data_IF_525518235656
#
_entry.id   IF_525518235656
#
_cell.length_a   1.000
_cell.length_b   1.000
_cell.length_c   1.000
_cell.angle_alpha   90.00
_cell.angle_beta   90.00
_cell.angle_gamma   90.00
#
_symmetry.space_group_name_H-M   'P 1'
#
loop_
_entity.id
_entity.type
_entity.pdbx_description
1 polymer ?
#
# COMPACT_ATOMS: atom_id res chain seq x y z
N UNK A 1 18.64 12.72 -28.80
CA UNK A 1 17.64 14.10 -27.58
C UNK A 1 16.17 13.69 -28.53
N UNK A 2 15.85 13.89 -29.46
CA UNK A 2 14.16 13.80 -30.11
C UNK A 2 13.39 12.92 -29.01
N UNK A 3 14.25 11.41 -29.52
CA UNK A 3 13.50 10.37 -28.98
C UNK A 3 13.24 9.98 -27.67
N UNK A 4 14.16 10.66 -26.82
CA UNK A 4 13.90 10.53 -25.16
C UNK A 4 12.73 11.52 -25.17
N UNK A 5 12.91 12.40 -25.50
CA UNK A 5 11.92 13.55 -24.76
C UNK A 5 10.55 12.93 -25.51
N UNK A 6 10.18 12.70 -26.81
CA UNK A 6 9.08 12.06 -27.14
C UNK A 6 8.55 10.70 -25.93
N UNK A 7 9.71 9.91 -25.93
CA UNK A 7 9.50 8.60 -24.64
C UNK A 7 9.08 9.39 -23.38
N UNK A 8 9.83 10.26 -22.89
CA UNK A 8 9.07 10.84 -21.81
C UNK A 8 7.74 11.37 -21.67
N UNK A 9 7.37 11.85 -22.99
CA UNK A 9 5.99 12.73 -23.27
C UNK A 9 4.85 12.11 -23.20
N UNK A 10 5.17 10.44 -24.02
CA UNK A 10 4.05 9.68 -24.13
C UNK A 10 3.91 9.02 -22.79
N UNK A 11 4.99 9.02 -21.65
CA UNK A 11 4.45 8.75 -20.68
C UNK A 11 4.33 9.22 -19.75
N UNK A 12 4.57 10.46 -19.45
CA UNK A 12 3.86 11.03 -18.79
C UNK A 12 2.31 11.15 -19.13
N UNK A 13 2.34 11.32 -20.36
CA UNK A 13 0.86 11.25 -20.95
C UNK A 13 -0.12 10.15 -20.68
N UNK A 14 0.12 9.03 -20.36
CA UNK A 14 0.12 7.37 -20.13
C UNK A 14 -0.22 7.86 -18.73
N UNK A 15 0.60 8.33 -17.81
CA UNK A 15 0.55 8.23 -16.68
C UNK A 15 -0.39 8.74 -15.87
N UNK A 16 -0.36 10.10 -16.35
CA UNK A 16 -1.94 11.17 -16.30
C UNK A 16 -3.50 10.69 -16.38
N UNK A 17 -3.45 9.60 -17.96
CA UNK A 17 -4.47 9.23 -18.08
C UNK A 17 -4.87 7.72 -16.93
N UNK A 18 -3.92 7.20 -16.69
CA UNK A 18 -4.02 6.19 -15.60
C UNK A 18 -4.41 6.65 -14.02
N UNK A 19 -4.04 7.65 -13.85
CA UNK A 19 -4.05 8.53 -12.55
C UNK A 19 -5.68 8.72 -12.60
N UNK A 20 -6.16 9.42 -13.54
CA UNK A 20 -7.77 9.75 -13.68
C UNK A 20 -8.65 8.34 -13.81
N UNK A 21 -8.10 7.32 -14.31
CA UNK A 21 -9.39 6.31 -14.12
C UNK A 21 -8.60 5.64 -12.86
N UNK A 22 -7.80 5.82 -12.47
CA UNK A 22 -7.93 5.06 -11.16
C UNK A 22 -8.40 5.74 -9.66
N UNK A 23 -9.23 5.22 -9.19
CA UNK A 23 -10.01 5.55 -7.86
C UNK A 23 -9.92 5.05 -7.16
N UNK A 24 -10.37 5.44 -5.89
CA UNK A 24 -10.30 4.89 -4.14
C UNK A 24 -11.65 5.53 -3.76
N UNK A 25 -12.82 3.93 -3.54
CA UNK A 25 -13.62 4.37 -2.78
C UNK A 25 -13.90 3.23 -1.27
N UNK A 26 -14.36 4.41 -0.68
CA UNK A 26 -14.33 3.74 1.03
C UNK A 26 -15.61 2.58 0.76
N UNK A 27 -14.59 1.36 1.49
CA UNK A 27 -15.26 -0.07 1.36
C UNK A 27 -15.50 -0.64 2.82
N UNK A 28 -15.00 0.20 4.15
CA UNK A 28 -15.01 0.25 5.20
C UNK A 28 -16.52 -1.15 5.24
N UNK A 29 -17.51 -0.72 5.48
CA UNK A 29 -18.57 -1.72 5.81
C UNK A 29 -19.09 -2.52 4.80
N UNK A 30 -18.21 -2.92 3.59
CA UNK A 30 -18.17 -4.33 2.66
C UNK A 30 -17.17 -5.08 2.85
N UNK A 31 -17.77 -6.05 3.91
CA UNK A 31 -17.30 -7.01 3.96
C UNK A 31 -17.01 -8.23 3.12
N UNK A 32 -17.75 -7.92 1.95
CA UNK A 32 -17.35 -8.82 0.99
C UNK A 32 -16.47 -8.49 0.15
N UNK A 33 -16.78 -7.52 -0.48
CA UNK A 33 -15.06 -6.51 -0.96
C UNK A 33 -13.60 -6.90 -0.03
N UNK A 34 -14.06 -6.36 1.18
CA UNK A 34 -12.63 -6.57 1.77
C UNK A 34 -11.95 -8.27 1.64
N UNK A 35 -12.83 -9.06 1.69
CA UNK A 35 -12.59 -10.22 1.72
C UNK A 35 -11.80 -10.64 0.09
N UNK A 36 -12.37 -9.84 -0.83
CA UNK A 36 -12.38 -10.59 -1.95
C UNK A 36 -11.09 -9.93 -2.70
N UNK A 37 -10.64 -8.53 -2.32
CA UNK A 37 -9.03 -7.88 -2.05
C UNK A 37 -7.97 -8.59 -1.58
N UNK A 38 -8.37 -9.05 -0.16
CA UNK A 38 -7.43 -9.85 0.83
C UNK A 38 -7.27 -11.61 -0.26
N UNK A 39 -7.88 -12.16 -0.64
CA UNK A 39 -7.73 -12.96 -1.73
C UNK A 39 -6.60 -12.73 -2.82
N UNK A 40 -6.76 -11.52 -3.31
CA UNK A 40 -6.10 -10.96 -4.10
C UNK A 40 -4.11 -11.22 -3.76
N UNK A 41 -4.23 -11.15 -2.69
CA UNK A 41 -2.86 -11.32 -2.12
C UNK A 41 -2.09 -12.57 -2.10
N UNK A 42 -1.86 -13.33 -3.47
CA UNK A 42 -1.36 -14.64 -3.89
C UNK A 42 -0.21 -14.77 -3.56
N UNK A 43 0.89 -13.85 -2.99
CA UNK A 43 1.78 -14.12 -2.10
C UNK A 43 2.22 -13.89 -0.59
N UNK A 44 1.16 -13.68 -0.07
CA UNK A 44 1.08 -13.59 0.93
C UNK A 44 2.18 -12.29 1.94
N UNK A 45 1.86 -11.12 0.76
CA UNK A 45 2.90 -9.80 0.70
C UNK A 45 2.97 -8.83 1.28
N UNK A 46 1.25 -8.74 1.62
CA UNK A 46 0.26 -7.66 2.10
C UNK A 46 -0.53 -8.10 3.77
N UNK A 47 -0.55 -9.28 3.71
CA UNK A 47 -1.67 -10.11 4.53
C UNK A 47 -1.28 -10.82 5.34
N UNK A 48 0.51 -11.25 5.41
CA UNK A 48 0.98 -11.71 5.85
C UNK A 48 1.27 -12.24 7.57
N UNK A 49 1.02 -13.42 8.07
CA UNK A 49 0.92 -13.91 9.74
C UNK A 49 -0.50 -14.01 10.04
N UNK A 50 -1.87 -13.40 9.06
CA UNK A 50 -2.96 -14.21 9.20
C UNK A 50 -3.53 -14.97 8.92
N UNK A 51 -3.43 -16.39 8.92
CA UNK A 51 -4.31 -17.45 8.26
C UNK A 51 -6.17 -17.81 8.46
N UNK A 52 -6.78 -16.70 8.74
CA UNK A 52 -8.19 -16.32 8.00
C UNK A 52 -8.12 -15.63 7.82
N UNK A 53 -8.91 -15.43 6.93
CA UNK A 53 -9.35 -14.16 6.22
C UNK A 53 -10.31 -13.45 6.51
N UNK A 54 -11.22 -13.97 7.24
CA UNK A 54 -12.33 -13.50 8.30
C UNK A 54 -11.95 -12.18 9.03
N UNK A 55 -10.79 -12.99 9.98
CA UNK A 55 -10.02 -11.98 11.05
C UNK A 55 -9.05 -11.10 10.30
N UNK A 56 -8.72 -11.04 9.28
CA UNK A 56 -8.50 -10.22 8.46
C UNK A 56 -9.05 -8.83 8.05
N UNK A 57 -10.30 -9.49 7.22
CA UNK A 57 -11.01 -8.57 6.76
C UNK A 57 -12.01 -7.78 7.94
N UNK A 58 -12.33 -8.50 9.38
CA UNK A 58 -12.35 -8.04 10.46
C UNK A 58 -11.31 -6.66 10.89
N UNK A 59 -10.12 -6.69 10.90
CA UNK A 59 -8.81 -6.36 11.24
C UNK A 59 -9.51 -5.05 9.67
N UNK A 60 -9.31 -5.12 9.06
CA UNK A 60 -9.47 -3.73 7.78
C UNK A 60 -10.95 -3.27 7.82
N UNK A 61 -11.81 -3.90 8.32
CA UNK A 61 -13.03 -3.00 8.93
C UNK A 61 -12.92 -1.59 10.31
N UNK A 62 -11.88 -2.27 10.81
CA UNK A 62 -11.84 -1.63 11.97
C UNK A 62 -10.36 -0.37 12.04
N UNK A 63 -9.94 -0.90 10.79
CA UNK A 63 -9.20 0.18 9.99
C UNK A 63 -9.22 1.99 10.47
N UNK A 64 -8.67 2.85 9.87
CA UNK A 64 -8.70 4.25 10.08
C UNK A 64 -9.92 4.28 8.45
N UNK A 65 -9.22 3.83 8.00
CA UNK A 65 -9.99 3.69 6.09
C UNK A 65 -9.08 2.43 5.89
N UNK A 66 -10.05 1.91 4.58
CA UNK A 66 -9.73 1.31 4.32
C UNK A 66 -10.67 0.96 2.81
N UNK A 67 -10.39 1.14 1.30
CA UNK A 67 -10.58 1.42 0.41
C UNK A 67 -10.30 0.05 -0.73
N UNK A 68 -11.49 -0.02 -1.30
CA UNK A 68 -11.53 -0.73 -2.44
C UNK A 68 -10.53 0.16 -3.75
N UNK A 69 -9.82 -0.49 -4.50
CA UNK A 69 -9.15 0.08 -5.97
C UNK A 69 -9.47 -0.41 -7.12
N UNK A 70 -10.21 0.82 -8.16
CA UNK A 70 -10.53 0.43 -8.89
C UNK A 70 -10.24 0.82 -10.19
N UNK A 71 -9.98 0.41 -11.71
CA UNK A 71 -9.47 0.68 -12.75
C UNK A 71 -11.04 0.96 -13.35
N UNK A 72 -11.35 2.69 -13.48
CA UNK A 72 -12.86 2.45 -14.12
C UNK A 72 -13.96 2.08 -13.15
N UNK A 73 -14.46 0.71 -13.49
CA UNK A 73 -15.91 0.30 -12.85
C UNK A 73 -14.92 -1.39 -12.44
N UNK A 74 -14.18 -1.40 -12.69
CA UNK A 74 -13.34 -2.81 -12.36
C UNK A 74 -12.31 -2.69 -11.22
N UNK A 75 -12.84 -3.76 -9.63
CA UNK A 75 -12.33 -3.73 -8.78
C UNK A 75 -11.06 -4.58 -8.79
N UNK A 76 -9.97 -3.86 -8.91
CA UNK A 76 -8.15 -4.47 -8.82
C UNK A 76 -7.31 -4.56 -8.16
N UNK A 77 -7.89 -4.34 -6.48
CA UNK A 77 -7.10 -4.70 -5.43
C UNK A 77 -7.81 -3.58 -3.99
N UNK A 78 -7.16 -3.68 -2.97
CA UNK A 78 -7.31 -3.01 -1.97
C UNK A 78 -6.24 -2.12 -1.55
N UNK A 79 -6.72 -1.19 -0.32
CA UNK A 79 -5.83 -0.17 0.42
C UNK A 79 -6.03 0.34 1.26
N UNK A 80 -5.24 0.14 2.80
CA UNK A 80 -5.85 0.70 3.93
C UNK A 80 -4.70 1.15 4.77
N UNK A 81 -5.47 2.30 5.26
CA UNK A 81 -4.18 2.54 6.41
C UNK A 81 -4.62 2.46 8.38
N UNK A 82 -4.18 3.00 9.12
CA UNK A 82 -4.00 2.60 10.46
C UNK A 82 -5.20 1.22 10.77
N UNK A 83 -4.63 0.14 10.65
CA UNK A 83 -4.87 -1.26 10.98
C UNK A 83 -3.82 -1.60 12.28
N UNK A 84 -2.67 -1.27 12.12
CA UNK A 84 -1.53 -1.81 12.87
C UNK A 84 -1.38 -1.14 14.04
N UNK A 85 -1.56 0.55 14.19
CA UNK A 85 -1.27 1.64 15.62
C UNK A 85 -3.03 1.70 15.67
N UNK A 86 -4.00 1.15 16.08
CA UNK A 86 -4.90 2.17 16.69
C UNK A 86 -5.31 2.96 18.03
N UNK A 87 -4.20 2.88 18.28
CA UNK A 87 -3.17 3.37 19.72
C UNK A 87 -2.56 4.71 19.66
N UNK A 88 -1.95 4.70 18.79
CA UNK A 88 -0.70 5.88 18.07
C UNK A 88 -1.24 6.56 16.57
N UNK A 89 -2.48 6.87 16.20
CA UNK A 89 -2.87 7.92 15.56
C UNK A 89 -1.48 8.56 14.93
N UNK A 90 -0.96 9.10 15.23
CA UNK A 90 0.26 9.88 15.08
C UNK A 90 1.06 8.53 14.29
N UNK A 91 1.49 7.75 13.91
CA UNK A 91 1.91 6.53 12.97
C UNK A 91 0.90 5.90 12.16
N UNK A 92 0.79 5.98 11.39
CA UNK A 92 0.02 4.94 10.27
C UNK A 92 0.94 3.86 9.31
N UNK A 93 0.16 3.14 9.49
CA UNK A 93 0.79 1.84 8.29
C UNK A 93 -0.02 1.75 7.09
N UNK A 94 0.18 1.89 6.32
CA UNK A 94 -0.33 1.23 4.52
C UNK A 94 0.02 0.22 4.22
N UNK A 95 -1.10 -0.66 3.68
CA UNK A 95 -1.03 -1.66 2.97
C UNK A 95 -2.09 -1.38 1.44
N UNK A 96 -1.48 -2.19 0.90
CA UNK A 96 -1.82 -2.17 -0.37
C UNK A 96 -1.79 -3.54 -0.88
N UNK A 97 -2.93 -4.00 -1.58
CA UNK A 97 -2.48 -5.52 -2.57
C UNK A 97 -3.13 -5.22 -4.03
N UNK A 98 -2.65 -5.59 -4.90
CA UNK A 98 -3.66 -5.20 -6.23
C UNK A 98 -3.51 -6.76 -6.72
N UNK A 99 -4.56 -7.09 -7.32
CA UNK A 99 -4.77 -8.30 -8.42
C UNK A 99 -3.49 -8.75 -9.04
N UNK A 100 -3.35 -9.92 -9.04
CA UNK A 100 -1.66 -10.03 -10.17
C UNK A 100 -1.84 -9.33 -12.16
N UNK A 101 -2.57 -9.33 -12.38
CA UNK A 101 -2.92 -8.45 -13.94
C UNK A 101 -2.91 -7.44 -13.74
N UNK A 102 -2.60 -6.79 -12.64
CA UNK A 102 -2.61 -5.24 -12.32
C UNK A 102 -1.48 -4.91 -11.94
N UNK A 103 -0.45 -5.87 -11.78
CA UNK A 103 0.55 -5.01 -10.97
C UNK A 103 1.69 -5.19 -12.55
N UNK A 104 2.75 -4.40 -12.13
CA UNK A 104 4.06 -3.38 -12.80
C UNK A 104 3.49 -2.79 -14.28
N UNK A 105 2.41 -2.13 -13.99
CA UNK A 105 1.98 -1.25 -14.70
C UNK A 105 1.81 0.28 -14.38
N UNK A 106 2.55 0.32 -13.38
CA UNK A 106 2.33 1.77 -12.44
C UNK A 106 1.46 2.10 -11.28
N UNK A 107 0.21 1.31 -11.62
CA UNK A 107 -0.81 1.55 -10.27
C UNK A 107 -0.69 1.51 -8.98
N UNK A 108 0.42 0.81 -8.38
CA UNK A 108 0.71 0.51 -7.09
C UNK A 108 1.06 1.65 -6.58
N UNK A 109 2.38 2.83 -7.50
CA UNK A 109 2.60 3.89 -7.37
C UNK A 109 1.76 5.08 -7.14
N UNK A 110 0.51 5.15 -8.07
CA UNK A 110 -0.90 6.00 -8.38
C UNK A 110 -1.33 5.62 -6.72
N UNK A 111 -1.75 4.21 -6.22
CA UNK A 111 -2.85 4.30 -5.29
C UNK A 111 -1.70 4.76 -4.18
N UNK A 112 -0.62 4.27 -3.85
CA UNK A 112 0.31 4.43 -3.09
C UNK A 112 0.25 6.48 -2.33
N UNK A 113 0.35 7.28 -3.71
CA UNK A 113 0.28 8.43 -3.63
C UNK A 113 -0.45 9.24 -2.91
N UNK A 114 -1.77 8.64 -3.83
CA UNK A 114 -3.23 8.88 -3.36
C UNK A 114 -3.32 7.65 -1.64
N UNK A 115 -2.93 7.26 -1.55
CA UNK A 115 -2.83 7.04 0.28
C UNK A 115 -2.27 8.21 1.09
N UNK A 116 -0.90 8.28 0.40
CA UNK A 116 -0.13 8.77 1.10
C UNK A 116 -0.58 10.48 1.44
N UNK A 117 -1.22 10.77 0.79
CA UNK A 117 -1.72 12.36 -0.11
C UNK A 117 -3.25 12.30 1.64
N UNK A 118 -3.68 10.81 1.23
CA UNK A 118 -4.87 11.22 2.07
C UNK A 118 -4.63 10.79 3.57
N UNK A 119 -3.74 9.68 4.22
CA UNK A 119 -3.16 10.11 5.18
C UNK A 119 -2.59 11.32 5.84
N UNK A 120 -2.28 12.03 5.23
CA UNK A 120 -1.79 13.42 5.66
C UNK A 120 -3.02 14.44 5.96
N UNK A 121 -3.17 14.21 5.27
CA UNK A 121 -4.66 15.15 5.48
C UNK A 121 -5.30 15.29 6.92
N UNK A 122 -5.20 14.06 7.41
CA UNK A 122 -5.51 13.66 8.87
C UNK A 122 -4.64 14.48 9.52
N UNK A 123 -5.01 15.39 10.58
CA UNK A 123 -4.16 16.43 11.63
C UNK A 123 -3.61 15.62 12.35
N UNK A 124 -3.35 14.50 12.72
CA UNK A 124 -2.84 13.71 13.75
C UNK A 124 -1.45 13.39 13.10
N UNK A 125 -1.59 12.49 11.59
CA UNK A 125 -0.85 11.72 11.01
C UNK A 125 0.76 12.77 11.07
N UNK A 126 1.58 12.40 11.91
CA UNK A 126 3.01 12.91 11.25
C UNK A 126 3.80 11.91 10.73
N UNK A 127 3.47 10.84 10.51
CA UNK A 127 4.52 9.66 10.16
C UNK A 127 3.68 8.52 9.18
N UNK A 128 3.82 8.35 8.19
CA UNK A 128 3.54 6.83 7.27
C UNK A 128 5.08 6.02 7.66
N UNK A 129 4.26 4.60 8.12
CA UNK A 129 5.38 3.51 7.88
C UNK A 129 4.69 2.12 6.95
N UNK A 130 5.35 1.22 6.40
CA UNK A 130 5.58 0.40 4.94
C UNK A 130 6.37 -0.79 6.10
N UNK A 131 6.05 -2.28 6.22
CA UNK A 131 6.75 -3.10 6.42
C UNK A 131 6.86 -3.71 4.98
N UNK A 132 7.83 -4.12 4.62
CA UNK A 132 8.00 -4.74 2.62
C UNK A 132 9.04 -5.48 3.16
N UNK A 133 8.34 -7.22 2.36
CA UNK A 133 9.46 -8.63 2.10
C UNK A 133 10.72 -7.94 1.71
N UNK A 134 11.96 -8.44 2.20
CA UNK A 134 12.99 -8.21 1.36
C UNK A 134 13.16 -8.30 0.21
N UNK A 135 12.63 -9.09 -0.27
CA UNK A 135 12.52 -9.91 -1.32
C UNK A 135 11.43 -9.32 -2.60
N UNK A 136 10.49 -8.39 -1.81
CA UNK A 136 9.80 -7.60 -2.73
C UNK A 136 10.05 -6.43 -3.15
N UNK A 137 10.88 -6.38 -4.24
CA UNK A 137 11.76 -5.12 -5.06
C UNK A 137 10.72 -4.38 -5.96
N UNK A 138 10.04 -4.88 -5.99
CA UNK A 138 8.63 -3.81 -6.63
C UNK A 138 8.05 -3.06 -5.52
N UNK A 139 7.74 -2.91 -4.40
CA UNK A 139 7.41 -2.37 -3.39
C UNK A 139 8.31 -1.75 -3.19
N UNK A 140 9.49 -1.87 -2.76
CA UNK A 140 11.06 -1.16 -2.18
C UNK A 140 10.98 -0.18 -3.00
N UNK A 141 11.09 0.00 -4.54
CA UNK A 141 11.04 0.87 -5.47
C UNK A 141 10.07 2.13 -5.24
N UNK A 142 8.67 1.28 -5.02
CA UNK A 142 7.64 2.52 -5.09
C UNK A 142 7.66 3.39 -3.61
N UNK A 143 8.32 2.43 -2.41
CA UNK A 143 8.32 3.01 -1.29
C UNK A 143 9.39 4.33 -1.18
N UNK A 144 10.95 3.55 -2.08
CA UNK A 144 11.51 4.49 -2.56
C UNK A 144 11.96 5.79 -3.06
N UNK A 145 10.55 5.60 -4.35
CA UNK A 145 10.36 6.74 -5.42
C UNK A 145 9.33 8.01 -4.64
N UNK A 146 8.84 7.46 -3.55
CA UNK A 146 7.59 8.64 -3.08
C UNK A 146 8.44 8.97 -1.65
N UNK A 147 9.78 8.74 -1.30
CA UNK A 147 10.38 9.51 -0.72
C UNK A 147 10.44 8.59 1.03
N UNK A 148 9.96 7.59 0.87
CA UNK A 148 10.21 6.72 2.25
C UNK A 148 11.49 6.03 1.90
N UNK A 149 12.40 6.55 3.57
CA UNK A 149 13.56 6.02 3.98
C UNK A 149 13.62 4.69 4.86
N UNK A 150 14.49 3.70 4.18
CA UNK A 150 15.02 2.79 5.52
C UNK A 150 14.91 3.06 7.28
N UNK A 151 13.96 2.44 7.50
CA UNK A 151 14.30 2.88 9.11
C UNK A 151 14.13 1.42 10.16
N UNK A 152 15.90 1.72 10.64
CA UNK A 152 16.16 0.60 11.64
C UNK A 152 16.12 0.89 12.92
N UNK A 153 15.11 1.80 13.49
CA UNK A 153 14.87 2.02 14.53
C UNK A 153 13.64 1.19 15.43
N UNK A 154 13.28 -0.16 14.97
CA UNK A 154 12.53 -0.92 15.66
C UNK A 154 13.60 -2.00 16.47
N UNK A 155 13.38 -2.26 17.58
CA UNK A 155 14.33 -3.14 17.86
C UNK A 155 14.00 -4.97 17.44
N UNK A 156 12.77 -5.11 17.61
CA UNK A 156 12.45 -6.10 17.33
C UNK A 156 12.54 -6.99 15.55
N UNK A 157 12.95 -7.84 15.62
CA UNK A 157 12.71 -8.39 14.27
C UNK A 157 11.88 -8.93 13.84
N UNK A 158 11.63 -8.27 12.29
CA UNK A 158 10.37 -8.01 11.36
C UNK A 158 10.09 -9.26 10.44
N UNK A 159 11.21 -10.35 10.86
CA UNK A 159 10.72 -11.85 10.37
C UNK A 159 10.00 -12.42 10.54
N UNK A 160 9.07 -12.54 9.76
CA UNK A 160 7.32 -13.73 9.54
C UNK A 160 7.64 -14.96 9.07
N UNK A 161 7.50 -16.20 9.66
CA UNK A 161 7.10 -17.39 8.84
C UNK A 161 5.69 -17.11 8.19
N UNK A 162 5.86 -18.09 6.56
CA UNK A 162 5.14 -18.31 5.85
C UNK A 162 4.30 -19.65 6.19
N UNK A 163 3.13 -19.90 5.19
CA UNK A 163 2.40 -21.03 5.59
C UNK A 163 3.13 -22.35 5.30
N UNK A 164 4.51 -22.25 4.52
CA UNK A 164 5.02 -23.29 3.81
C UNK A 164 6.54 -23.53 4.75
N UNK A 165 6.64 -22.56 5.72
CA UNK A 165 7.15 -22.56 6.96
C UNK A 165 8.80 -21.95 6.91
N UNK A 166 8.89 -21.10 5.76
CA UNK A 166 9.88 -20.42 4.99
C UNK A 166 9.80 -19.05 5.89
N UNK A 167 11.32 -18.67 6.47
CA UNK A 167 11.34 -17.26 6.96
C UNK A 167 11.21 -16.14 6.35
N UNK A 168 10.66 -15.15 6.30
CA UNK A 168 10.83 -13.84 5.43
C UNK A 168 11.22 -12.73 6.29
N UNK A 169 12.04 -11.82 6.13
CA UNK A 169 12.61 -10.83 6.50
C UNK A 169 11.92 -9.66 5.30
N UNK A 170 11.24 -9.02 6.88
CA UNK A 170 10.89 -7.33 6.24
C UNK A 170 12.07 -6.46 6.12
N UNK A 171 11.91 -5.28 5.61
CA UNK A 171 12.95 -3.84 5.56
C UNK A 171 11.48 -2.92 6.19
N UNK A 172 12.09 -2.44 6.78
CA UNK A 172 10.83 -0.98 7.69
C UNK A 172 11.03 0.35 6.76
N UNK A 173 10.11 0.96 6.92
CA UNK A 173 10.17 2.50 5.82
C UNK A 173 9.67 3.17 6.45
N UNK A 174 9.81 4.42 6.58
CA UNK A 174 9.29 5.83 7.44
C UNK A 174 9.27 6.83 6.45
N UNK A 175 8.32 7.56 5.92
CA UNK A 175 7.80 9.03 5.76
C UNK A 175 7.22 9.34 6.55
N UNK A 176 8.13 10.86 6.86
CA UNK A 176 7.74 11.72 8.04
C UNK A 176 6.89 13.19 7.04
N UNK A 177 5.54 13.09 7.59
CA UNK A 177 4.84 14.88 7.05
C UNK A 177 5.67 15.86 7.59
N UNK A 178 5.87 16.52 5.83
CA UNK A 178 6.76 17.89 6.05
C UNK A 178 6.55 18.99 6.60
N UNK A 179 7.53 19.03 8.11
CA UNK A 179 6.35 20.89 8.60
C UNK A 179 6.43 21.60 7.71
N UNK A 180 4.86 22.40 8.06
CA UNK A 180 4.77 23.46 6.97
C UNK A 180 5.48 24.44 6.99
N UNK A 181 6.43 24.95 6.31
CA UNK A 181 7.28 25.90 6.41
C UNK A 181 6.29 27.22 6.93
#
# INVERSE_FOLDING_TARGET
>A
MYEKEIIEDIRLIKDKRLEELIFLKDIKDDLSLIKLGINMDDNQTCFYGFNDVYVMATCLSLATKTYGIFLDDEFIGITSFGCHYPKDLTRQEICLCLSKDYRSLGIGSICMQKMVDECFKEQYAKSIHLSIREDNIASRKVATKLGFIEYTGYKKDSSYIDLDGNIHKNIQYILKKKANS
#
